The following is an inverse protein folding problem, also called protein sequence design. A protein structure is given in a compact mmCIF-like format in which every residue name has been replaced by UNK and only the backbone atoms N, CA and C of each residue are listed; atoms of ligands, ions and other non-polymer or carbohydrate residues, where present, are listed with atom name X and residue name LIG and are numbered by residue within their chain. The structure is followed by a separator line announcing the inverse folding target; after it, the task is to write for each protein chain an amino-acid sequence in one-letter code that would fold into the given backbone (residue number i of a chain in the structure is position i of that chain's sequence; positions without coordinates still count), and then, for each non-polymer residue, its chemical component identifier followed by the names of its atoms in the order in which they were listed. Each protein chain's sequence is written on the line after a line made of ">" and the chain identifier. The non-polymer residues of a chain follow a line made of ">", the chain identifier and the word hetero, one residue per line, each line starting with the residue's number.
data_IF_099821370850
#
_entry.id   IF_099821370850
#
_cell.length_a   1.000
_cell.length_b   1.000
_cell.length_c   1.000
_cell.angle_alpha   90.00
_cell.angle_beta   90.00
_cell.angle_gamma   90.00
#
_symmetry.space_group_name_H-M   'P 1'
#
loop_
_entity.id
_entity.type
_entity.pdbx_description
1 polymer ?
#
# COMPACT_ATOMS: atom_id res chain seq x y z
N UNK A 1 -27.96 83.19 -21.53
CA UNK A 1 -27.77 82.59 -19.77
C UNK A 1 -27.97 81.00 -20.15
N UNK A 2 -27.18 80.00 -19.42
CA UNK A 2 -25.98 79.45 -19.62
C UNK A 2 -25.34 78.73 -20.95
N UNK A 3 -24.52 78.75 -21.48
CA UNK A 3 -23.11 78.65 -21.87
C UNK A 3 -23.12 76.84 -22.05
N UNK A 4 -22.89 76.85 -23.41
CA UNK A 4 -21.38 76.39 -23.64
C UNK A 4 -20.66 74.84 -23.62
N UNK A 5 -19.94 74.42 -24.26
CA UNK A 5 -19.53 74.23 -25.74
C UNK A 5 -18.92 72.78 -26.03
N UNK A 6 -18.94 71.85 -26.95
CA UNK A 6 -18.11 72.18 -28.06
C UNK A 6 -18.38 70.60 -28.75
N UNK A 7 -18.40 70.91 -30.06
CA UNK A 7 -18.40 69.91 -31.64
C UNK A 7 -17.27 69.44 -31.30
N UNK A 8 -17.23 68.01 -32.53
CA UNK A 8 -16.41 67.30 -33.18
C UNK A 8 -16.71 65.66 -33.20
N UNK A 9 -17.12 65.68 -34.88
CA UNK A 9 -16.73 64.78 -35.81
C UNK A 9 -15.64 63.52 -35.40
N UNK A 10 -15.96 62.62 -36.22
CA UNK A 10 -16.43 62.05 -36.81
C UNK A 10 -15.88 60.85 -37.43
N UNK A 11 -17.06 59.83 -38.34
CA UNK A 11 -16.83 58.83 -39.22
C UNK A 11 -16.28 57.34 -38.69
N UNK A 12 -16.70 56.09 -39.51
CA UNK A 12 -16.34 54.99 -39.33
C UNK A 12 -16.25 54.00 -38.31
N UNK A 13 -16.50 52.84 -38.48
CA UNK A 13 -17.46 51.97 -39.68
C UNK A 13 -17.01 50.46 -39.23
N UNK A 14 -18.33 50.00 -40.51
CA UNK A 14 -18.33 48.39 -40.28
C UNK A 14 -18.84 47.86 -38.81
N UNK A 15 -20.04 47.06 -38.56
CA UNK A 15 -20.12 45.98 -37.81
C UNK A 15 -19.89 44.97 -38.35
N UNK A 16 -19.08 44.11 -37.72
CA UNK A 16 -18.89 42.46 -38.03
C UNK A 16 -19.34 41.81 -36.96
N UNK A 17 -20.82 40.89 -37.28
CA UNK A 17 -21.23 40.15 -36.86
C UNK A 17 -20.54 38.86 -36.86
N UNK A 18 -19.74 38.12 -36.26
CA UNK A 18 -19.35 36.78 -36.25
C UNK A 18 -19.83 36.59 -35.71
N UNK A 19 -20.20 35.37 -35.70
CA UNK A 19 -21.88 34.15 -35.19
C UNK A 19 -20.39 32.99 -35.45
N UNK A 20 -19.29 32.76 -34.25
CA UNK A 20 -18.84 31.51 -33.78
C UNK A 20 -20.12 30.31 -33.69
N UNK A 21 -20.14 29.45 -34.45
CA UNK A 21 -20.40 27.97 -34.74
C UNK A 21 -20.17 27.32 -33.72
N UNK A 22 -20.62 26.90 -32.86
CA UNK A 22 -19.97 26.34 -31.88
C UNK A 22 -19.75 24.66 -32.68
N UNK A 23 -18.58 24.07 -33.59
CA UNK A 23 -18.26 22.78 -34.06
C UNK A 23 -18.40 21.91 -32.62
N UNK A 24 -18.42 20.88 -32.47
CA UNK A 24 -18.32 19.76 -31.74
C UNK A 24 -16.74 19.53 -31.52
N UNK A 25 -16.15 20.08 -30.45
CA UNK A 25 -14.38 19.40 -30.35
C UNK A 25 -14.97 18.24 -30.49
N UNK A 26 -13.59 18.25 -31.67
CA UNK A 26 -12.74 16.94 -31.95
C UNK A 26 -12.28 16.86 -30.58
N UNK A 27 -12.72 16.09 -29.57
CA UNK A 27 -11.98 15.21 -29.31
C UNK A 27 -10.77 14.64 -29.49
N UNK A 28 -9.26 14.94 -29.40
CA UNK A 28 -8.10 14.31 -29.45
C UNK A 28 -8.30 13.21 -28.50
N UNK A 29 -8.83 11.85 -29.18
CA UNK A 29 -8.63 10.79 -28.23
C UNK A 29 -7.22 10.42 -28.86
N UNK A 30 -6.47 10.76 -28.01
CA UNK A 30 -5.12 9.92 -27.24
C UNK A 30 -5.03 9.43 -25.90
N UNK A 31 -5.99 8.33 -25.97
CA UNK A 31 -6.09 7.53 -24.71
C UNK A 31 -6.44 5.99 -25.08
N UNK A 32 -5.67 5.11 -26.17
CA UNK A 32 -5.97 3.98 -25.97
C UNK A 32 -6.03 3.10 -25.10
N UNK A 33 -7.26 2.18 -24.70
CA UNK A 33 -7.31 2.04 -23.31
C UNK A 33 -6.33 1.01 -23.30
N UNK A 34 -5.13 0.96 -22.61
CA UNK A 34 -4.16 -0.31 -22.79
C UNK A 34 -4.53 -0.79 -21.59
N UNK A 35 -5.55 -1.62 -22.16
CA UNK A 35 -6.33 -3.36 -21.07
C UNK A 35 -4.87 -3.48 -20.71
N UNK A 36 -4.87 -3.55 -19.51
CA UNK A 36 -3.39 -4.24 -18.61
C UNK A 36 -3.86 -5.90 -19.05
N UNK A 37 -2.38 -6.68 -19.14
CA UNK A 37 -2.26 -7.51 -19.63
C UNK A 37 -1.29 -8.44 -18.99
N UNK A 38 -1.87 -9.79 -18.85
CA UNK A 38 -1.20 -10.59 -18.15
C UNK A 38 -1.09 -12.01 -18.77
N UNK A 39 0.39 -12.57 -18.44
CA UNK A 39 0.95 -13.61 -18.96
C UNK A 39 0.97 -14.83 -18.17
N UNK A 40 -0.25 -16.21 -17.98
CA UNK A 40 -0.08 -16.73 -17.12
C UNK A 40 0.90 -18.03 -17.66
N UNK A 41 1.85 -18.55 -17.32
CA UNK A 41 3.31 -19.21 -17.76
C UNK A 41 2.88 -20.55 -16.51
N UNK A 42 2.40 -21.71 -16.85
CA UNK A 42 2.71 -22.78 -15.84
C UNK A 42 3.38 -24.14 -16.58
N UNK A 43 4.50 -23.98 -17.66
CA UNK A 43 5.63 -25.12 -17.36
C UNK A 43 5.62 -25.51 -16.39
N UNK A 44 5.78 -27.23 -16.40
CA UNK A 44 6.72 -27.77 -14.97
C UNK A 44 7.80 -28.58 -15.71
N UNK A 45 8.92 -28.92 -15.53
CA UNK A 45 9.50 -30.07 -15.37
C UNK A 45 9.79 -30.76 -14.40
N UNK A 46 9.37 -30.64 -13.17
CA UNK A 46 9.03 -31.21 -12.01
C UNK A 46 7.48 -31.97 -11.68
N UNK A 47 6.94 -32.17 -10.84
CA UNK A 47 5.60 -32.05 -10.04
C UNK A 47 5.02 -31.50 -11.01
N UNK A 48 3.44 -32.24 -11.76
CA UNK A 48 2.57 -31.33 -12.21
C UNK A 48 1.49 -31.55 -11.54
N UNK A 49 1.06 -29.51 -11.19
CA UNK A 49 -0.16 -30.15 -10.33
C UNK A 49 -1.74 -30.10 -11.06
N UNK A 50 -2.30 -30.90 -10.62
CA UNK A 50 -3.87 -30.97 -11.17
C UNK A 50 -5.09 -29.83 -11.27
N UNK A 51 -4.34 -28.67 -10.24
CA UNK A 51 -4.95 -27.52 -10.07
C UNK A 51 -4.75 -26.39 -11.24
N UNK A 52 -3.67 -26.58 -12.41
CA UNK A 52 -3.31 -25.28 -13.27
C UNK A 52 -4.40 -25.12 -14.12
N UNK A 53 -5.15 -26.09 -14.75
CA UNK A 53 -6.35 -26.10 -15.32
C UNK A 53 -7.30 -25.26 -14.93
N UNK A 54 -7.52 -25.67 -13.45
CA UNK A 54 -8.55 -24.41 -12.54
C UNK A 54 -7.74 -23.02 -12.11
N UNK A 55 -6.65 -23.05 -12.04
CA UNK A 55 -5.79 -21.88 -12.00
C UNK A 55 -6.01 -20.52 -13.51
N UNK A 56 -5.73 -21.40 -14.06
CA UNK A 56 -5.85 -20.44 -15.73
C UNK A 56 -7.30 -20.21 -15.45
N UNK A 57 -8.16 -20.88 -15.51
CA UNK A 57 -9.46 -20.38 -15.61
C UNK A 57 -9.22 -19.50 -14.88
N UNK A 58 -9.45 -19.19 -13.47
CA UNK A 58 -9.38 -18.28 -12.69
C UNK A 58 -9.32 -17.69 -12.31
N UNK A 59 -8.19 -16.91 -13.21
CA UNK A 59 -7.01 -15.68 -13.50
C UNK A 59 -7.36 -15.27 -14.72
N UNK A 60 -8.08 -15.93 -15.64
CA UNK A 60 -9.04 -15.55 -17.22
C UNK A 60 -10.28 -14.83 -16.95
N UNK A 61 -11.60 -15.35 -15.58
CA UNK A 61 -12.61 -15.23 -15.54
C UNK A 61 -12.42 -14.06 -14.59
N UNK A 62 -10.95 -13.60 -13.51
CA UNK A 62 -10.64 -12.54 -12.77
C UNK A 62 -10.31 -11.46 -13.44
N UNK A 63 -9.51 -11.81 -14.85
CA UNK A 63 -9.43 -10.57 -15.85
C UNK A 63 -10.36 -10.41 -16.83
N UNK A 64 -11.55 -10.94 -16.80
CA UNK A 64 -12.79 -10.52 -18.07
C UNK A 64 -13.74 -9.40 -16.78
N UNK A 65 -13.88 -9.81 -15.60
CA UNK A 65 -14.87 -9.14 -14.23
C UNK A 65 -13.81 -8.29 -14.18
N UNK A 66 -12.40 -7.79 -14.02
CA UNK A 66 -12.07 -6.79 -13.76
C UNK A 66 -10.80 -6.03 -14.59
N UNK A 67 -10.95 -6.47 -16.20
CA UNK A 67 -10.76 -5.35 -16.85
C UNK A 67 -9.00 -5.31 -17.27
N UNK A 68 -8.57 -6.49 -17.28
CA UNK A 68 -7.40 -6.94 -17.78
C UNK A 68 -7.12 -8.28 -18.59
N UNK A 69 -6.44 -8.16 -19.89
CA UNK A 69 -6.19 -9.60 -20.67
C UNK A 69 -5.68 -10.99 -20.33
N UNK A 70 -5.43 -11.68 -20.37
CA UNK A 70 -4.86 -12.78 -19.91
C UNK A 70 -4.51 -13.90 -21.22
N UNK A 71 -2.94 -14.16 -21.81
CA UNK A 71 -2.47 -15.17 -22.35
C UNK A 71 -2.51 -15.77 -21.22
N UNK A 72 -2.16 -17.31 -21.77
CA UNK A 72 -1.98 -18.06 -20.88
C UNK A 72 -0.80 -19.80 -21.65
N UNK A 73 -0.01 -20.33 -21.60
CA UNK A 73 0.74 -20.50 -22.25
C UNK A 73 1.69 -21.80 -21.25
N UNK A 74 2.54 -22.82 -21.82
CA UNK A 74 3.45 -23.87 -20.99
C UNK A 74 4.70 -23.64 -22.25
N UNK A 75 4.55 -23.05 -23.16
CA UNK A 75 5.86 -22.77 -23.95
C UNK A 75 6.84 -21.44 -23.30
N UNK A 76 7.86 -22.20 -23.29
CA UNK A 76 9.24 -21.13 -22.77
C UNK A 76 10.09 -19.85 -23.90
N UNK A 77 9.36 -21.19 -25.13
CA UNK A 77 9.63 -19.69 -26.18
C UNK A 77 9.14 -18.69 -26.33
N UNK A 78 7.86 -18.42 -25.43
CA UNK A 78 7.56 -17.20 -24.86
C UNK A 78 8.04 -15.63 -24.07
N UNK A 79 9.16 -16.44 -23.54
CA UNK A 79 10.24 -15.71 -22.89
C UNK A 79 11.01 -14.55 -23.77
N UNK A 80 10.56 -13.89 -24.38
CA UNK A 80 11.46 -13.14 -25.27
C UNK A 80 11.21 -11.62 -25.04
N UNK A 81 12.20 -10.61 -25.15
CA UNK A 81 11.64 -9.12 -24.86
C UNK A 81 10.76 -8.81 -25.73
N UNK A 82 10.80 -8.83 -26.85
CA UNK A 82 9.54 -8.42 -27.80
C UNK A 82 7.69 -9.05 -27.18
N UNK A 83 8.54 -10.56 -26.46
CA UNK A 83 6.84 -11.02 -26.18
C UNK A 83 6.44 -10.19 -24.52
N UNK A 84 7.22 -10.45 -23.48
CA UNK A 84 7.25 -9.97 -22.31
C UNK A 84 7.09 -8.77 -22.44
N UNK A 85 7.53 -7.66 -23.42
CA UNK A 85 7.48 -6.33 -23.38
C UNK A 85 5.64 -5.85 -23.64
N UNK A 86 4.83 -6.79 -23.65
CA UNK A 86 3.23 -6.61 -23.86
C UNK A 86 2.26 -6.87 -23.04
N UNK A 87 2.86 -7.31 -21.67
CA UNK A 87 2.44 -7.81 -20.11
C UNK A 87 2.52 -6.89 -19.28
N UNK A 88 2.16 -6.58 -18.69
CA UNK A 88 2.19 -5.76 -17.38
C UNK A 88 3.00 -6.81 -16.11
N UNK A 89 2.13 -8.24 -15.87
CA UNK A 89 3.03 -9.06 -14.98
C UNK A 89 3.14 -10.49 -15.92
N UNK A 90 3.53 -11.36 -14.93
CA UNK A 90 3.96 -12.37 -15.74
C UNK A 90 3.36 -13.74 -14.34
N UNK A 91 2.32 -14.10 -14.59
CA UNK A 91 2.07 -15.12 -13.34
C UNK A 91 2.26 -16.40 -13.44
N UNK A 92 3.54 -16.59 -12.76
CA UNK A 92 3.75 -18.12 -12.66
C UNK A 92 3.15 -19.42 -11.63
N UNK A 93 2.17 -20.14 -12.49
CA UNK A 93 1.21 -20.89 -11.99
C UNK A 93 1.62 -22.67 -11.91
N UNK A 94 2.09 -22.47 -10.70
CA UNK A 94 2.25 -23.92 -10.26
C UNK A 94 3.86 -24.32 -11.08
N UNK A 95 4.30 -23.62 -11.63
CA UNK A 95 5.44 -24.39 -12.27
C UNK A 95 6.31 -24.54 -11.70
N UNK A 96 7.29 -25.76 -11.97
CA UNK A 96 8.57 -26.51 -11.01
C UNK A 96 9.45 -27.28 -11.80
N UNK A 97 10.53 -27.32 -11.24
CA UNK A 97 12.01 -27.37 -12.01
C UNK A 97 12.47 -26.33 -12.54
N UNK A 98 13.42 -26.56 -13.65
CA UNK A 98 14.18 -25.56 -14.18
C UNK A 98 13.55 -25.95 -15.78
N UNK A 99 12.70 -24.42 -16.04
CA UNK A 99 11.89 -24.15 -17.02
C UNK A 99 12.29 -23.93 -17.93
N UNK A 100 12.93 -22.47 -17.53
CA UNK A 100 13.47 -21.42 -18.81
C UNK A 100 15.13 -21.74 -18.65
N UNK A 101 15.73 -21.83 -20.25
CA UNK A 101 17.22 -21.27 -20.78
C UNK A 101 17.68 -20.31 -19.86
N UNK A 102 18.79 -20.24 -19.76
CA UNK A 102 20.04 -18.95 -20.25
C UNK A 102 19.33 -17.84 -20.63
N UNK A 103 18.86 -18.16 -22.11
CA UNK A 103 18.58 -16.77 -22.94
C UNK A 103 17.32 -16.84 -22.23
N UNK A 104 16.32 -16.95 -21.99
CA UNK A 104 14.85 -17.04 -21.38
C UNK A 104 14.83 -16.34 -20.38
N UNK A 105 15.55 -16.38 -19.66
CA UNK A 105 16.18 -16.37 -17.80
C UNK A 105 16.54 -14.29 -17.95
N UNK A 106 17.48 -14.96 -18.94
CA UNK A 106 18.35 -13.17 -19.49
C UNK A 106 17.27 -12.04 -19.64
N UNK A 107 15.80 -13.08 -20.51
CA UNK A 107 14.77 -12.03 -20.99
C UNK A 107 13.75 -11.39 -19.67
N UNK A 108 13.96 -12.68 -19.09
CA UNK A 108 12.96 -12.17 -17.78
C UNK A 108 13.37 -11.27 -16.99
N UNK A 109 14.56 -11.62 -16.74
CA UNK A 109 15.61 -10.60 -15.87
C UNK A 109 15.43 -9.01 -16.34
N UNK A 110 15.98 -9.01 -17.66
CA UNK A 110 15.50 -7.68 -18.27
C UNK A 110 14.32 -7.10 -18.17
N UNK A 111 12.77 -7.55 -18.60
CA UNK A 111 11.49 -7.60 -18.09
C UNK A 111 11.05 -7.10 -16.82
N UNK A 112 11.46 -7.54 -15.48
CA UNK A 112 11.62 -7.18 -14.46
C UNK A 112 12.15 -5.82 -14.19
N UNK A 113 13.68 -6.00 -14.08
CA UNK A 113 14.44 -4.57 -14.70
C UNK A 113 13.92 -3.24 -14.63
N UNK A 114 12.67 -3.76 -15.88
CA UNK A 114 12.19 -2.23 -16.96
C UNK A 114 10.68 -1.71 -16.18
N UNK A 115 10.35 -3.34 -15.04
CA UNK A 115 9.32 -2.31 -14.21
C UNK A 115 8.15 -3.35 -14.52
N UNK A 116 8.19 -4.88 -15.33
CA UNK A 116 7.43 -5.96 -15.52
C UNK A 116 7.60 -6.33 -14.22
N UNK A 117 6.51 -7.36 -13.86
CA UNK A 117 6.11 -7.70 -12.84
C UNK A 117 5.77 -9.08 -12.19
N UNK A 118 6.18 -9.69 -11.12
CA UNK A 118 5.71 -11.15 -10.93
C UNK A 118 4.48 -11.65 -10.30
N UNK A 119 3.76 -12.48 -10.48
CA UNK A 119 3.31 -13.29 -9.41
C UNK A 119 3.47 -14.70 -9.29
N UNK A 120 3.67 -15.40 -8.24
CA UNK A 120 3.83 -16.35 -8.32
C UNK A 120 3.22 -17.14 -7.40
N UNK A 121 2.49 -18.11 -7.46
CA UNK A 121 1.51 -19.38 -7.19
C UNK A 121 1.66 -20.46 -6.88
N UNK A 122 1.61 -21.10 -5.42
CA UNK A 122 2.12 -21.84 -4.99
C UNK A 122 4.32 -22.69 -4.94
N UNK A 123 3.64 -23.67 -6.58
CA UNK A 123 5.13 -24.26 -6.71
C UNK A 123 5.60 -23.10 -7.43
N UNK A 124 4.97 -21.90 -7.65
CA UNK A 124 6.97 -21.36 -8.15
C UNK A 124 7.42 -21.27 -6.88
N UNK A 125 7.76 -21.13 -5.66
CA UNK A 125 8.51 -21.44 -5.17
C UNK A 125 9.88 -22.53 -4.93
N UNK A 126 9.37 -23.74 -5.96
CA UNK A 126 9.89 -24.51 -6.51
C UNK A 126 10.15 -25.06 -7.98
N UNK A 127 11.03 -23.80 -8.35
CA UNK A 127 11.13 -23.56 -9.58
C UNK A 127 12.78 -22.70 -9.60
N UNK A 128 13.68 -22.88 -10.62
CA UNK A 128 14.55 -22.18 -11.28
C UNK A 128 15.86 -22.21 -9.46
N UNK A 129 15.80 -23.30 -9.18
CA UNK A 129 16.87 -23.33 -8.06
C UNK A 129 18.42 -22.75 -8.20
N UNK A 130 18.85 -22.95 -9.46
CA UNK A 130 20.51 -22.52 -9.39
C UNK A 130 20.52 -21.25 -10.03
N UNK A 131 18.94 -20.68 -10.28
CA UNK A 131 19.32 -18.89 -10.56
C UNK A 131 19.04 -18.09 -9.62
N UNK A 132 19.86 -17.68 -8.95
CA UNK A 132 19.78 -16.82 -7.52
C UNK A 132 18.64 -15.55 -8.01
N UNK A 133 18.87 -15.15 -9.15
CA UNK A 133 17.87 -13.98 -9.34
C UNK A 133 16.56 -13.94 -9.27
N UNK A 134 16.05 -15.72 -9.67
CA UNK A 134 14.49 -15.66 -9.32
C UNK A 134 14.29 -16.33 -7.83
N UNK A 135 14.85 -16.94 -7.25
CA UNK A 135 15.01 -16.67 -5.64
C UNK A 135 15.23 -15.51 -5.39
N UNK A 136 15.92 -14.55 -5.26
CA UNK A 136 15.33 -13.40 -4.97
C UNK A 136 14.30 -12.38 -5.20
N UNK A 137 13.47 -13.08 -6.37
CA UNK A 137 12.51 -12.28 -7.11
C UNK A 137 10.91 -13.37 -5.96
N UNK A 138 11.19 -14.58 -6.28
CA UNK A 138 10.28 -15.80 -5.72
C UNK A 138 10.18 -15.10 -4.11
N UNK A 139 11.64 -14.73 -3.46
CA UNK A 139 11.68 -14.29 -2.22
C UNK A 139 11.64 -15.47 -1.06
N UNK A 140 11.38 -16.79 -1.77
CA UNK A 140 12.23 -17.99 -0.93
C UNK A 140 11.96 -19.12 -1.63
N UNK A 141 12.85 -20.37 -1.37
CA UNK A 141 12.74 -21.65 -2.45
C UNK A 141 12.05 -22.66 -1.58
N UNK A 142 11.44 -23.78 -2.57
CA UNK A 142 10.79 -24.85 -1.15
C UNK A 142 12.06 -25.44 -1.05
N UNK A 143 11.31 -25.98 0.22
CA UNK A 143 12.11 -27.02 1.25
C UNK A 143 11.45 -28.39 1.35
N UNK A 144 10.25 -28.23 1.69
CA UNK A 144 8.93 -29.69 1.74
C UNK A 144 7.71 -29.05 2.12
N UNK A 145 7.06 -30.13 2.42
CA UNK A 145 5.09 -29.67 2.47
C UNK A 145 5.00 -31.15 3.12
N UNK A 146 3.87 -30.63 4.32
CA UNK A 146 3.49 -32.26 4.87
C UNK A 146 1.82 -32.56 3.54
N UNK A 147 1.35 -33.39 4.27
CA UNK A 147 -0.28 -33.58 3.45
C UNK A 147 -1.03 -32.53 3.11
N UNK A 148 -1.89 -32.63 2.04
CA UNK A 148 -2.72 -31.36 2.03
C UNK A 148 -4.12 -31.53 3.37
N UNK A 149 -4.05 -30.63 4.01
CA UNK A 149 -4.71 -30.60 5.60
C UNK A 149 -5.17 -28.94 5.64
N UNK A 150 -6.12 -28.98 6.57
CA UNK A 150 -7.08 -27.65 7.03
C UNK A 150 -5.40 -26.88 7.76
N UNK A 151 -5.08 -25.50 7.51
CA UNK A 151 -4.40 -24.31 8.52
C UNK A 151 -5.36 -23.36 8.69
N UNK A 152 -5.13 -22.74 9.99
CA UNK A 152 -4.84 -21.04 10.26
C UNK A 152 -4.20 -20.42 9.37
N UNK A 153 -4.53 -19.44 8.48
CA UNK A 153 -3.70 -18.60 8.01
C UNK A 153 -4.18 -17.16 8.54
N UNK A 154 -3.30 -16.71 9.36
CA UNK A 154 -3.00 -15.19 10.07
C UNK A 154 -2.48 -14.55 9.15
N UNK A 155 -3.41 -13.14 9.20
CA UNK A 155 -3.46 -12.41 8.05
C UNK A 155 -2.82 -11.34 8.57
N UNK A 156 -1.55 -10.92 8.35
CA UNK A 156 -0.41 -9.59 8.98
C UNK A 156 -1.00 -8.02 8.37
N UNK A 157 -1.25 -8.17 7.24
CA UNK A 157 -1.49 -7.07 6.88
C UNK A 157 -2.96 -6.68 6.23
N UNK A 158 -3.38 -5.99 6.54
CA UNK A 158 -5.05 -5.79 5.76
C UNK A 158 -5.14 -4.95 5.78
N UNK A 159 -4.07 -4.12 4.89
CA UNK A 159 -4.52 -2.78 3.76
C UNK A 159 -3.79 -3.06 2.22
N UNK A 160 -3.06 -4.39 2.38
CA UNK A 160 -2.68 -4.82 1.11
C UNK A 160 -3.85 -5.10 -0.02
N UNK A 161 -4.13 -4.48 -1.12
CA UNK A 161 -5.11 -5.44 -1.93
C UNK A 161 -5.23 -6.71 -1.64
N UNK A 162 -3.95 -7.54 -1.83
CA UNK A 162 -4.09 -9.22 -1.51
C UNK A 162 -4.63 -9.82 -0.42
N UNK A 163 -5.11 -8.49 0.71
CA UNK A 163 -5.45 -9.51 1.98
C UNK A 163 -6.27 -8.64 2.99
N UNK A 164 -6.68 -7.31 1.97
CA UNK A 164 -7.85 -6.36 2.64
C UNK A 164 -8.74 -6.61 2.35
N UNK A 165 -9.40 -7.90 2.27
CA UNK A 165 -10.85 -8.45 1.91
C UNK A 165 -11.16 -9.74 2.87
N UNK A 166 -9.77 -10.00 3.86
CA UNK A 166 -9.56 -11.26 4.67
C UNK A 166 -9.72 -10.84 6.17
N UNK A 167 -10.58 -11.66 6.61
CA UNK A 167 -10.30 -11.94 8.00
C UNK A 167 -9.14 -11.84 9.02
N UNK A 168 -8.78 -11.15 9.90
CA UNK A 168 -8.04 -11.48 10.64
C UNK A 168 -7.17 -13.10 10.88
N UNK A 169 -8.22 -13.64 10.52
CA UNK A 169 -7.63 -15.37 10.82
C UNK A 169 -8.43 -15.84 9.75
N UNK A 170 -7.97 -16.82 8.47
CA UNK A 170 -8.46 -17.42 7.41
C UNK A 170 -8.29 -18.81 8.11
N UNK A 171 -9.05 -19.37 7.95
CA UNK A 171 -9.07 -20.89 7.87
C UNK A 171 -9.05 -21.51 6.51
N UNK A 172 -8.13 -22.20 5.80
CA UNK A 172 -8.52 -23.16 4.48
C UNK A 172 -7.66 -24.53 4.37
N UNK A 173 -7.74 -24.94 3.73
CA UNK A 173 -6.79 -26.31 3.46
C UNK A 173 -6.48 -26.14 1.89
N UNK A 174 -5.35 -26.55 2.01
CA UNK A 174 -4.50 -26.73 0.93
C UNK A 174 -3.05 -27.37 0.94
N UNK A 175 -2.19 -27.44 0.38
CA UNK A 175 -0.55 -28.14 0.67
C UNK A 175 0.33 -27.15 1.16
N UNK A 176 1.50 -26.90 2.12
CA UNK A 176 1.72 -26.16 3.21
C UNK A 176 2.76 -26.10 2.80
N UNK A 177 3.57 -25.18 2.18
CA UNK A 177 4.95 -25.51 1.65
C UNK A 177 5.82 -24.95 3.25
N UNK A 178 7.00 -25.61 3.09
CA UNK A 178 7.94 -24.85 3.94
C UNK A 178 9.07 -24.25 3.02
N UNK A 179 9.93 -23.13 3.45
CA UNK A 179 10.66 -22.66 2.51
C UNK A 179 11.90 -22.74 3.26
N UNK A 180 13.36 -22.92 2.41
CA UNK A 180 15.11 -22.96 2.51
C UNK A 180 14.92 -21.39 3.58
N UNK A 181 14.62 -20.41 3.15
CA UNK A 181 14.63 -19.88 3.85
C UNK A 181 13.26 -18.62 4.31
N UNK A 182 13.46 -17.93 5.26
CA UNK A 182 12.57 -17.19 5.69
C UNK A 182 12.56 -15.51 4.70
N UNK A 183 11.13 -15.06 4.55
CA UNK A 183 11.07 -14.06 3.35
C UNK A 183 11.40 -12.59 4.28
N UNK A 184 10.73 -12.71 5.55
CA UNK A 184 10.33 -11.23 6.55
C UNK A 184 11.55 -10.35 6.30
N UNK A 185 12.78 -11.14 6.53
CA UNK A 185 13.52 -9.80 6.64
C UNK A 185 13.81 -9.19 5.09
N UNK A 186 13.46 -9.20 3.94
CA UNK A 186 13.62 -9.08 2.67
C UNK A 186 12.11 -8.62 1.92
N UNK A 187 11.15 -9.34 2.24
CA UNK A 187 9.55 -9.06 1.86
C UNK A 187 9.41 -8.27 2.92
N UNK A 188 7.99 -7.91 2.21
CA UNK A 188 6.79 -7.47 3.02
C UNK A 188 5.68 -8.82 3.33
N UNK A 189 5.83 -9.24 4.44
CA UNK A 189 4.79 -10.17 4.77
C UNK A 189 3.62 -10.17 5.02
N UNK A 190 2.34 -10.76 4.29
CA UNK A 190 1.08 -10.21 3.85
C UNK A 190 0.39 -11.22 4.98
N UNK A 191 0.68 -12.10 4.76
CA UNK A 191 0.17 -13.70 5.58
C UNK A 191 1.05 -14.69 5.98
N UNK A 192 1.04 -15.41 7.26
CA UNK A 192 1.21 -16.27 7.75
C UNK A 192 0.64 -17.49 8.31
N UNK A 193 1.13 -18.96 8.34
CA UNK A 193 0.38 -20.04 8.62
C UNK A 193 0.72 -20.31 10.48
N UNK A 194 -0.16 -20.16 10.97
CA UNK A 194 -0.46 -20.90 11.96
C UNK A 194 0.29 -22.45 12.58
N UNK A 195 1.61 -22.35 13.01
CA UNK A 195 1.85 -24.00 13.13
C UNK A 195 1.83 -24.41 14.22
N UNK A 196 0.66 -23.90 14.73
CA UNK A 196 -0.14 -24.84 15.91
C UNK A 196 -1.61 -25.61 15.35
N UNK A 197 -1.83 -24.80 14.40
CA UNK A 197 -3.07 -25.16 13.57
C UNK A 197 -3.21 -26.55 13.31
N UNK A 198 -1.83 -27.09 12.47
CA UNK A 198 -1.77 -27.83 11.95
C UNK A 198 -0.14 -28.76 11.81
N UNK A 199 -0.15 -29.76 10.80
CA UNK A 199 1.19 -30.42 11.17
C UNK A 199 2.28 -30.55 10.35
N UNK A 200 3.26 -30.68 10.76
CA UNK A 200 4.86 -30.18 9.39
C UNK A 200 5.47 -29.08 9.36
N UNK A 201 4.82 -28.15 9.73
CA UNK A 201 5.54 -27.01 9.89
C UNK A 201 6.95 -26.83 10.42
N UNK A 202 8.16 -26.27 9.63
CA UNK A 202 9.65 -26.43 10.13
C UNK A 202 9.94 -25.33 10.00
N UNK A 203 9.18 -24.08 9.82
CA UNK A 203 10.05 -22.38 9.94
C UNK A 203 9.79 -21.73 11.33
N UNK A 204 10.04 -22.71 12.50
CA UNK A 204 9.66 -22.39 13.82
C UNK A 204 8.80 -21.40 14.02
N UNK A 205 7.70 -21.81 13.63
CA UNK A 205 6.78 -20.38 14.41
C UNK A 205 6.67 -19.42 13.36
N UNK A 206 7.60 -18.85 12.58
CA UNK A 206 7.53 -17.61 11.56
C UNK A 206 7.54 -18.35 10.11
N UNK A 207 6.16 -18.50 10.02
CA UNK A 207 5.91 -19.16 8.47
C UNK A 207 5.48 -18.50 7.49
N UNK A 208 5.83 -17.12 6.57
CA UNK A 208 5.35 -16.82 5.96
C UNK A 208 4.48 -17.35 5.35
N UNK A 209 3.32 -17.08 4.36
CA UNK A 209 3.07 -17.96 3.32
C UNK A 209 2.33 -16.55 2.27
N UNK A 210 2.07 -15.67 2.35
CA UNK A 210 2.25 -14.84 1.46
C UNK A 210 2.88 -13.46 1.91
N UNK A 211 3.62 -12.67 0.50
CA UNK A 211 4.00 -11.42 0.49
C UNK A 211 4.53 -11.20 -0.71
N UNK A 212 4.81 -9.47 -0.54
CA UNK A 212 5.15 -9.06 -1.71
C UNK A 212 6.48 -8.09 -1.37
N UNK A 213 6.74 -7.79 -2.71
CA UNK A 213 8.30 -6.69 -2.72
C UNK A 213 8.27 -6.35 -4.14
N UNK A 214 9.19 -5.05 -3.76
CA UNK A 214 9.55 -4.25 -4.87
C UNK A 214 10.95 -4.47 -4.93
N UNK A 215 11.24 -5.84 -5.96
CA UNK A 215 12.29 -6.03 -6.61
C UNK A 215 13.47 -5.95 -8.09
N UNK A 216 14.30 -5.22 -7.83
CA UNK A 216 15.00 -5.01 -9.18
C UNK A 216 14.13 -4.01 -10.02
N UNK A 217 13.25 -3.18 -9.48
CA UNK A 217 12.71 -2.40 -10.98
C UNK A 217 11.28 -3.10 -11.22
N UNK A 218 10.77 -3.83 -10.67
CA UNK A 218 9.71 -4.78 -10.71
C UNK A 218 9.10 -4.93 -9.75
N UNK A 219 7.52 -5.31 -9.74
CA UNK A 219 7.06 -5.71 -8.70
C UNK A 219 6.49 -7.46 -8.28
N UNK A 220 7.15 -8.13 -7.05
CA UNK A 220 6.61 -9.40 -6.64
C UNK A 220 5.70 -9.75 -6.09
N UNK A 221 4.93 -10.22 -6.09
CA UNK A 221 3.67 -10.87 -5.39
C UNK A 221 4.05 -12.49 -5.34
N UNK A 222 3.92 -13.18 -4.47
CA UNK A 222 3.91 -14.65 -4.09
C UNK A 222 2.78 -15.32 -2.94
N UNK A 223 2.09 -15.75 -3.24
CA UNK A 223 1.17 -16.87 -1.95
C UNK A 223 1.40 -18.02 -2.56
N UNK A 224 1.69 -19.36 -1.08
CA UNK A 224 1.92 -20.59 -0.96
C UNK A 224 0.82 -21.05 -1.17
N UNK A 225 -0.56 -20.55 -1.32
CA UNK A 225 -1.90 -21.22 -1.66
C UNK A 225 -1.85 -21.57 -2.91
N UNK A 226 -3.25 -22.56 -3.71
CA UNK A 226 -3.04 -23.00 -5.32
C UNK A 226 -2.81 -24.52 -5.49
N UNK A 227 -2.40 -25.26 -4.47
CA UNK A 227 -2.26 -26.72 -4.86
C UNK A 227 -3.12 -27.20 -4.94
N UNK A 228 -4.94 -27.11 -4.51
CA UNK A 228 -6.33 -27.43 -4.15
C UNK A 228 -6.57 -27.17 -5.49
N UNK A 229 -7.35 -27.98 -6.35
CA UNK A 229 -8.36 -27.03 -7.17
C UNK A 229 -9.56 -26.25 -6.55
N UNK A 230 -10.22 -26.87 -5.63
CA UNK A 230 -10.93 -26.42 -4.62
C UNK A 230 -10.29 -24.35 -4.42
N UNK A 231 -9.33 -24.29 -4.07
CA UNK A 231 -8.76 -23.04 -3.86
C UNK A 231 -8.95 -21.95 -4.77
N UNK A 232 -9.11 -22.31 -6.15
CA UNK A 232 -9.66 -21.56 -7.29
C UNK A 232 -11.18 -21.40 -7.49
N UNK A 233 -11.77 -22.13 -6.73
CA UNK A 233 -12.97 -22.04 -6.44
C UNK A 233 -13.72 -21.18 -5.10
N UNK A 234 -12.78 -21.14 -4.50
CA UNK A 234 -13.02 -20.34 -3.14
C UNK A 234 -13.01 -18.71 -3.47
N UNK A 235 -14.46 -17.94 -3.16
CA UNK A 235 -14.15 -16.93 -3.00
C UNK A 235 -13.26 -15.97 -2.33
N UNK A 236 -12.72 -16.43 -1.04
CA UNK A 236 -11.50 -15.72 -0.27
C UNK A 236 -10.32 -15.12 -1.34
N UNK A 237 -9.94 -16.89 -1.89
CA UNK A 237 -8.61 -17.00 -2.63
C UNK A 237 -8.45 -16.49 -3.21
N UNK A 238 -9.64 -16.45 -4.33
CA UNK A 238 -9.76 -15.82 -5.56
C UNK A 238 -10.00 -14.16 -5.17
N UNK A 239 -10.20 -13.57 -4.72
CA UNK A 239 -10.28 -12.13 -3.57
C UNK A 239 -8.51 -11.75 -3.70
N UNK A 240 -8.03 -13.13 -3.17
CA UNK A 240 -6.40 -12.78 -2.38
C UNK A 240 -5.35 -12.71 -3.79
N UNK A 241 -5.78 -13.67 -4.59
CA UNK A 241 -5.33 -13.55 -5.73
C UNK A 241 -5.35 -12.27 -6.81
N UNK A 242 -7.02 -11.83 -6.55
CA UNK A 242 -6.93 -10.91 -7.79
C UNK A 242 -6.43 -9.33 -7.17
N UNK A 243 -6.48 -9.37 -5.80
CA UNK A 243 -5.44 -8.36 -5.35
C UNK A 243 -4.43 -8.03 -5.29
N UNK A 244 -3.54 -9.31 -5.53
CA UNK A 244 -1.77 -9.78 -5.69
C UNK A 244 -1.63 -9.45 -7.25
N UNK A 245 -2.86 -9.90 -8.16
CA UNK A 245 -2.15 -9.37 -9.69
C UNK A 245 -2.82 -7.67 -9.66
N UNK A 246 -3.64 -7.45 -9.47
CA UNK A 246 -4.00 -5.82 -9.49
C UNK A 246 -3.04 -5.21 -8.89
N UNK A 247 -2.28 -5.30 -7.64
CA UNK A 247 -1.15 -4.60 -7.19
C UNK A 247 0.19 -4.79 -8.47
N UNK A 248 0.71 -6.09 -8.46
CA UNK A 248 1.05 -6.37 -9.77
C UNK A 248 1.28 -5.85 -10.77
N UNK A 249 0.30 -5.62 -11.76
CA UNK A 249 0.00 -4.63 -12.60
C UNK A 249 -0.41 -3.39 -12.77
N UNK A 250 -0.38 -2.46 -11.23
CA UNK A 250 -0.16 -0.97 -11.42
C UNK A 250 -1.43 -0.80 -11.03
N UNK A 251 -2.73 -1.34 -11.03
CA UNK A 251 -3.95 -0.99 -10.95
C UNK A 251 -3.98 -0.24 -9.38
N UNK A 252 -4.23 -0.85 -8.78
CA UNK A 252 -4.26 -0.69 -7.01
C UNK A 252 -2.41 -0.51 -6.07
N UNK A 253 -2.16 0.06 -5.23
CA UNK A 253 -1.07 0.94 -4.43
C UNK A 253 -1.18 -0.10 -3.53
N UNK A 254 -0.06 -0.36 -3.14
CA UNK A 254 0.55 -1.41 -1.71
C UNK A 254 1.53 -1.36 -1.29
N UNK A 255 1.88 -1.01 0.15
CA UNK A 255 3.47 -0.96 0.49
C UNK A 255 3.85 -1.87 0.62
N UNK A 256 5.30 -2.81 0.11
CA UNK A 256 5.25 -3.97 -0.05
C UNK A 256 6.84 -3.87 0.04
N UNK A 257 7.08 -2.64 1.02
CA UNK A 257 9.18 -2.74 1.76
C UNK A 257 8.69 -3.16 3.03
N UNK A 258 9.67 -3.96 3.68
CA UNK A 258 9.98 -4.74 4.67
C UNK A 258 10.02 -4.16 6.14
N UNK A 259 8.94 -4.65 6.72
CA UNK A 259 8.49 -3.76 8.00
C UNK A 259 9.18 -4.69 9.24
N UNK A 260 10.14 -4.98 9.16
CA UNK A 260 11.36 -5.25 10.11
C UNK A 260 11.32 -3.67 11.41
N UNK A 261 10.92 -4.43 12.77
CA UNK A 261 11.08 -4.35 13.85
C UNK A 261 10.11 -2.92 14.10
N UNK A 262 9.13 -3.26 13.51
CA UNK A 262 7.50 -2.62 14.09
C UNK A 262 6.98 -3.60 15.32
N UNK A 263 6.24 -3.24 16.25
CA UNK A 263 5.71 -3.26 17.67
C UNK A 263 3.94 -2.46 17.38
N UNK A 264 3.46 -3.14 17.67
CA UNK A 264 1.67 -2.71 17.93
C UNK A 264 1.63 -1.70 19.38
N UNK A 265 1.49 -0.58 18.98
CA UNK A 265 0.47 0.14 19.70
C UNK A 265 -0.99 -0.36 20.55
N UNK A 266 -1.14 -0.81 19.08
CA UNK A 266 -3.05 -1.58 19.28
C UNK A 266 -2.93 -2.75 18.44
N UNK A 267 -3.13 -3.79 19.02
CA UNK A 267 -3.37 -5.33 18.46
C UNK A 267 -4.62 -5.54 18.17
N UNK A 268 -5.72 -4.93 18.34
CA UNK A 268 -7.06 -5.13 18.00
C UNK A 268 -7.58 -5.53 18.76
N UNK A 269 -7.04 -5.84 20.30
CA UNK A 269 -7.95 -6.61 21.35
C UNK A 269 -8.71 -5.26 22.28
N UNK A 270 -7.78 -4.64 22.65
CA UNK A 270 -7.70 -3.71 23.89
C UNK A 270 -7.79 -2.32 22.91
N UNK A 271 -7.99 -1.52 23.96
CA UNK A 271 -6.86 0.27 24.36
C UNK A 271 -6.42 0.53 25.27
N UNK A 272 -5.24 -0.59 25.86
CA UNK A 272 -4.39 -0.63 26.81
C UNK A 272 -3.40 0.26 26.75
N UNK A 273 -2.90 1.17 27.50
CA UNK A 273 -2.09 2.21 26.87
C UNK A 273 -2.59 4.01 26.05
N UNK A 274 -3.96 3.38 25.52
CA UNK A 274 -4.51 4.86 25.12
C UNK A 274 -5.77 5.47 26.39
N UNK A 275 -5.76 6.86 25.74
CA UNK A 275 -6.90 7.22 26.52
C UNK A 275 -7.58 8.68 25.48
N UNK A 276 -8.88 8.45 25.89
CA UNK A 276 -10.00 9.27 25.21
C UNK A 276 -9.73 10.80 25.81
N UNK A 277 -9.29 11.83 25.02
CA UNK A 277 -9.80 13.63 25.25
C UNK A 277 -10.90 13.74 24.35
N UNK A 278 -11.84 14.61 25.35
CA UNK A 278 -12.85 14.82 24.71
C UNK A 278 -14.10 14.41 24.16
N UNK A 279 -15.65 15.21 24.23
CA UNK A 279 -16.07 14.54 23.99
C UNK A 279 -16.61 13.56 22.54
N UNK A 280 -16.18 13.23 21.65
CA UNK A 280 -15.98 12.31 20.81
C UNK A 280 -15.69 11.30 21.42
N UNK A 281 -15.88 9.71 20.74
CA UNK A 281 -15.29 8.67 21.21
C UNK A 281 -15.04 7.56 20.06
N UNK A 282 -14.27 6.42 20.28
CA UNK A 282 -13.86 5.55 19.49
C UNK A 282 -14.80 3.98 20.03
N UNK A 283 -15.47 3.38 18.91
CA UNK A 283 -15.87 1.90 19.26
C UNK A 283 -14.76 0.94 19.02
N UNK A 284 -14.47 -0.26 19.55
CA UNK A 284 -13.41 -0.93 18.88
C UNK A 284 -14.24 -2.43 18.45
N UNK A 285 -14.29 -2.56 17.58
CA UNK A 285 -15.09 -3.78 16.71
C UNK A 285 -14.01 -4.53 16.06
N UNK A 286 -14.18 -5.93 15.97
CA UNK A 286 -13.35 -6.76 14.92
C UNK A 286 -12.05 -6.51 14.50
N UNK A 287 -11.13 -5.54 15.76
CA UNK A 287 -9.91 -5.08 15.79
C UNK A 287 -9.73 -3.71 15.40
N UNK A 288 -10.90 -3.24 14.78
CA UNK A 288 -10.99 -1.66 14.23
C UNK A 288 -11.86 -0.95 15.01
N UNK A 289 -10.73 0.42 15.10
CA UNK A 289 -11.14 1.09 16.02
C UNK A 289 -11.87 2.65 15.23
N UNK A 290 -13.07 2.60 15.69
CA UNK A 290 -13.71 3.71 15.09
C UNK A 290 -14.57 4.86 15.16
N UNK A 291 -14.27 6.14 14.85
CA UNK A 291 -14.82 7.49 15.32
C UNK A 291 -16.19 7.95 15.22
N UNK A 292 -17.03 8.06 16.53
CA UNK A 292 -17.78 8.90 16.77
C UNK A 292 -18.54 9.92 17.98
N UNK A 293 -19.14 10.33 17.31
CA UNK A 293 -19.61 11.57 18.56
C UNK A 293 -19.20 13.06 18.91
N UNK A 294 -17.90 13.40 17.38
CA UNK A 294 -17.92 15.10 17.58
C UNK A 294 -16.31 14.91 18.02
N UNK A 295 -16.01 16.00 18.18
CA UNK A 295 -14.70 16.50 18.67
C UNK A 295 -13.77 15.71 19.61
N UNK A 296 -12.68 14.95 19.87
CA UNK A 296 -12.26 14.07 20.06
C UNK A 296 -10.78 13.24 20.00
N UNK A 297 -9.84 13.07 20.98
CA UNK A 297 -8.86 12.20 20.73
C UNK A 297 -8.31 11.26 21.43
N UNK A 298 -7.69 10.04 20.80
CA UNK A 298 -7.26 8.63 21.35
C UNK A 298 -6.22 8.96 21.44
N UNK A 299 -5.37 9.22 22.29
CA UNK A 299 -3.89 9.43 22.08
C UNK A 299 -3.22 8.25 23.01
N UNK A 300 -2.02 7.49 22.36
CA UNK A 300 -1.25 6.71 23.29
C UNK A 300 -0.51 7.50 24.64
N UNK A 301 -1.12 7.27 25.99
CA UNK A 301 -1.27 7.69 26.90
C UNK A 301 0.31 7.00 27.83
N UNK A 302 0.81 6.10 27.82
CA UNK A 302 2.14 5.24 28.44
C UNK A 302 3.27 5.98 28.08
N UNK A 303 3.76 6.42 27.40
CA UNK A 303 4.79 6.90 26.97
C UNK A 303 4.59 8.05 25.81
N UNK A 304 5.80 8.93 25.28
CA UNK A 304 5.88 9.77 24.56
C UNK A 304 6.90 9.17 23.34
N UNK A 305 7.02 9.55 22.35
CA UNK A 305 8.13 9.28 21.30
C UNK A 305 9.01 10.65 21.00
N UNK A 306 10.40 10.44 20.59
CA UNK A 306 11.18 11.13 19.63
C UNK A 306 11.47 10.75 17.88
N UNK A 307 11.90 9.52 18.05
CA UNK A 307 12.92 9.20 16.77
C UNK A 307 11.96 7.97 16.32
N UNK A 308 11.07 7.81 15.71
CA UNK A 308 10.30 6.57 14.99
C UNK A 308 9.53 6.78 13.70
N UNK A 309 9.00 5.69 13.06
CA UNK A 309 8.22 5.70 12.27
C UNK A 309 6.65 5.17 12.85
N UNK A 310 5.99 5.49 12.71
CA UNK A 310 4.48 4.86 13.03
C UNK A 310 3.74 4.82 11.46
N UNK A 311 3.15 3.35 11.72
CA UNK A 311 2.25 2.78 10.66
C UNK A 311 0.78 2.74 11.04
N UNK A 312 -0.16 2.63 10.16
CA UNK A 312 -1.23 2.78 10.45
C UNK A 312 -2.22 2.66 9.37
N UNK A 313 -3.46 2.23 9.29
CA UNK A 313 -4.58 1.98 8.50
C UNK A 313 -5.70 2.49 9.16
N UNK A 314 -5.74 3.38 8.01
CA UNK A 314 -7.50 4.44 7.98
C UNK A 314 -8.17 4.11 7.34
N UNK A 315 -9.37 4.42 6.97
CA UNK A 315 -10.63 4.17 6.50
C UNK A 315 -11.82 5.46 6.25
N UNK A 316 -12.25 5.62 5.73
CA UNK A 316 -13.52 6.63 5.54
C UNK A 316 -14.31 5.93 5.34
N UNK A 317 -15.59 6.09 5.84
CA UNK A 317 -16.92 5.23 6.27
C UNK A 317 -18.13 6.07 4.86
N UNK A 318 -17.93 7.69 4.57
CA UNK A 318 -18.74 8.04 3.60
C UNK A 318 -18.66 7.48 2.29
N UNK A 319 -19.01 7.33 1.27
CA UNK A 319 -19.25 7.19 0.07
C UNK A 319 -18.81 8.66 -1.10
N UNK A 320 -18.96 9.76 -0.26
CA UNK A 320 -18.52 11.13 -0.57
C UNK A 320 -17.12 11.00 -0.09
N UNK A 321 -16.45 10.17 0.47
CA UNK A 321 -14.99 10.62 1.38
C UNK A 321 -14.58 12.19 1.90
N UNK A 322 -15.62 12.63 2.21
CA UNK A 322 -15.53 13.82 2.69
C UNK A 322 -15.32 14.02 4.32
N UNK A 323 -14.99 12.31 4.91
CA UNK A 323 -15.60 12.35 6.51
C UNK A 323 -14.19 13.04 7.02
N UNK A 324 -13.89 13.65 8.20
CA UNK A 324 -12.89 14.86 8.65
C UNK A 324 -12.07 13.91 9.61
N UNK A 325 -10.96 13.92 9.48
CA UNK A 325 -10.07 13.52 10.43
C UNK A 325 -8.43 13.61 10.65
N UNK A 326 -7.22 12.70 11.00
CA UNK A 326 -6.28 13.41 11.17
C UNK A 326 -5.84 12.34 12.18
N UNK A 327 -4.03 12.05 11.77
CA UNK A 327 -3.58 11.27 13.06
C UNK A 327 -2.55 12.58 13.74
N UNK A 328 -2.07 12.72 14.70
CA UNK A 328 -1.89 13.90 15.33
C UNK A 328 -0.47 13.48 15.89
N UNK A 329 0.94 14.20 15.97
CA UNK A 329 2.12 13.82 16.72
C UNK A 329 2.72 15.00 17.40
N UNK A 330 3.46 14.55 17.95
CA UNK A 330 4.59 15.51 18.99
C UNK A 330 3.81 16.44 19.77
N UNK A 331 2.66 16.35 20.09
CA UNK A 331 1.81 17.06 21.79
C UNK A 331 2.27 16.06 22.72
N UNK A 332 2.22 17.35 24.13
CA UNK A 332 1.92 17.40 25.09
C UNK A 332 0.59 15.98 25.74
N UNK A 333 0.76 15.15 26.57
CA UNK A 333 -0.13 14.97 27.32
C UNK A 333 -1.47 15.66 28.02
N UNK A 334 -2.71 15.57 27.75
CA UNK A 334 -3.91 16.12 28.02
C UNK A 334 -5.13 15.49 27.85
N UNK A 335 -5.87 15.65 28.95
CA UNK A 335 -7.28 15.78 28.50
C UNK A 335 -8.44 16.44 27.84
N UNK A 336 -7.69 17.39 27.20
CA UNK A 336 -8.44 18.89 26.51
C UNK A 336 -7.84 17.99 24.75
N UNK A 337 -8.99 18.16 24.01
CA UNK A 337 -8.41 17.21 23.30
C UNK A 337 -8.07 18.36 22.02
N UNK A 338 -8.45 19.95 21.93
CA UNK A 338 -7.88 20.75 21.38
C UNK A 338 -6.02 21.10 21.78
N UNK A 339 -5.48 20.39 22.78
CA UNK A 339 -3.96 20.56 23.15
C UNK A 339 -3.42 19.75 22.08
N UNK A 340 -3.82 18.51 21.23
CA UNK A 340 -3.19 18.21 20.38
C UNK A 340 -3.37 19.26 19.00
N UNK A 341 -4.30 19.82 19.01
CA UNK A 341 -4.78 20.77 17.67
C UNK A 341 -3.31 21.65 17.88
N UNK A 342 -3.23 22.28 19.17
CA UNK A 342 -3.10 23.89 19.13
C UNK A 342 -1.33 23.47 19.79
N UNK A 343 -1.15 22.25 20.10
CA UNK A 343 0.61 21.99 20.48
C UNK A 343 1.34 21.06 19.45
N UNK A 344 0.82 19.99 18.56
CA UNK A 344 1.06 19.15 18.00
C UNK A 344 1.14 19.23 16.37
N UNK A 345 1.34 18.52 15.33
CA UNK A 345 0.70 18.48 14.00
C UNK A 345 -0.45 17.16 13.43
N UNK A 346 -1.03 17.49 12.85
CA UNK A 346 -2.17 16.62 12.36
C UNK A 346 -1.24 16.40 10.84
N UNK A 347 -1.80 14.92 10.45
CA UNK A 347 -1.81 14.15 8.80
C UNK A 347 -3.26 13.97 9.19
N UNK A 348 -3.98 15.16 8.23
CA UNK A 348 -4.91 15.09 8.01
C UNK A 348 -5.11 13.55 7.08
N UNK A 349 -6.78 13.97 7.22
CA UNK A 349 -7.66 12.72 6.24
C UNK A 349 -8.65 13.60 6.38
N UNK A 350 -8.59 14.02 5.05
CA UNK A 350 -10.19 14.61 4.37
C UNK A 350 -9.36 14.54 2.75
N UNK A 351 -9.97 13.99 1.79
CA UNK A 351 -9.19 14.20 0.17
C UNK A 351 -9.77 15.57 -0.69
N UNK A 352 -10.72 15.39 0.02
CA UNK A 352 -11.92 16.90 -0.55
C UNK A 352 -11.73 18.27 -0.50
N UNK A 353 -10.90 18.39 0.81
CA UNK A 353 -10.50 19.90 0.99
C UNK A 353 -10.13 20.79 0.26
N UNK A 354 -9.38 21.71 0.69
CA UNK A 354 -8.66 22.52 -0.02
C UNK A 354 -7.02 21.93 -0.15
N UNK A 355 -6.03 22.11 -0.94
CA UNK A 355 -4.58 21.56 -1.56
C UNK A 355 -3.83 21.89 0.43
N UNK A 356 -4.26 22.82 0.79
CA UNK A 356 -3.12 23.01 2.33
C UNK A 356 -4.22 22.11 3.51
N UNK A 357 -5.04 21.45 3.58
CA UNK A 357 -5.88 20.92 4.16
C UNK A 357 -6.26 19.51 3.95
N UNK A 358 -5.70 18.84 2.75
CA UNK A 358 -6.08 17.83 2.32
C UNK A 358 -5.48 16.63 2.57
N UNK A 359 -6.04 14.95 2.57
CA UNK A 359 -5.30 13.80 3.08
C UNK A 359 -3.51 14.18 2.54
N UNK A 360 -3.05 13.92 3.87
CA UNK A 360 -1.57 13.74 4.17
C UNK A 360 -0.87 15.01 3.79
N UNK A 361 -1.68 16.69 3.88
CA UNK A 361 -0.67 17.04 4.29
C UNK A 361 -0.72 18.01 6.14
N UNK A 362 0.13 18.76 6.37
CA UNK A 362 0.47 18.78 7.57
C UNK A 362 -0.20 20.01 7.62
N UNK A 363 -1.07 19.84 8.50
CA UNK A 363 -2.52 20.92 8.34
C UNK A 363 -2.27 21.98 8.52
N UNK A 364 -2.33 22.71 7.57
CA UNK A 364 -1.98 24.36 7.75
C UNK A 364 -0.57 24.82 7.87
N UNK A 365 0.74 23.57 7.92
CA UNK A 365 1.73 23.40 7.53
C UNK A 365 2.74 23.77 6.40
N UNK A 366 2.18 22.71 5.95
CA UNK A 366 2.88 21.95 4.32
C UNK A 366 1.77 21.26 3.70
N UNK A 367 1.34 21.29 2.26
CA UNK A 367 0.71 20.62 1.71
C UNK A 367 1.19 19.42 1.26
N UNK A 368 0.81 18.72 1.08
CA UNK A 368 0.89 17.02 0.36
C UNK A 368 1.72 17.15 -0.98
N UNK A 369 2.17 16.34 -1.67
CA UNK A 369 2.20 16.63 -3.37
C UNK A 369 0.84 16.01 -3.81
N UNK A 370 0.14 16.80 -4.05
CA UNK A 370 -1.26 16.35 -5.06
C UNK A 370 -1.44 15.18 -5.89
N UNK A 371 -0.08 15.69 -6.34
CA UNK A 371 -0.24 14.45 -7.99
C UNK A 371 0.55 12.64 -7.43
N UNK A 372 1.35 13.03 -6.52
CA UNK A 372 1.90 11.52 -5.86
C UNK A 372 0.96 11.14 -4.61
N UNK A 373 -0.28 12.02 -4.00
CA UNK A 373 -1.82 11.63 -2.99
C UNK A 373 -2.44 10.68 -3.77
N UNK A 374 -2.99 11.85 -5.01
CA UNK A 374 -4.16 11.21 -5.89
C UNK A 374 -3.92 9.75 -6.65
N UNK A 375 -2.29 9.57 -7.22
CA UNK A 375 -1.95 8.30 -7.36
C UNK A 375 -1.90 7.24 -6.46
N UNK A 376 -1.85 8.08 -5.00
CA UNK A 376 -1.75 6.86 -3.88
C UNK A 376 -2.77 6.52 -3.26
N UNK A 377 -3.91 7.59 -3.19
CA UNK A 377 -5.08 7.31 -2.47
C UNK A 377 -6.14 6.62 -3.06
N UNK A 378 -6.25 5.61 -2.07
CA UNK A 378 -7.46 4.47 -2.60
C UNK A 378 -8.47 5.25 -2.70
N UNK A 379 -9.92 4.91 -3.05
CA UNK A 379 -11.50 5.30 -3.01
C UNK A 379 -11.72 5.76 -1.81
N UNK A 380 -12.64 5.97 -1.82
CA UNK A 380 -13.52 5.96 -0.61
C UNK A 380 -14.03 4.89 -0.33
N UNK A 381 -13.96 4.54 1.24
CA UNK A 381 -14.37 2.99 1.42
C UNK A 381 -13.39 2.08 1.52
N UNK A 382 -12.19 2.21 0.70
CA UNK A 382 -11.13 1.12 1.09
C UNK A 382 -9.68 1.54 1.64
N UNK A 383 -9.03 0.57 2.34
CA UNK A 383 -8.35 1.33 3.54
C UNK A 383 -7.04 1.89 3.06
N UNK A 384 -6.00 2.25 3.80
CA UNK A 384 -5.25 3.53 3.28
C UNK A 384 -4.15 3.38 4.49
N UNK A 385 -2.80 3.03 4.04
CA UNK A 385 -1.75 3.02 5.50
C UNK A 385 -1.22 4.34 4.84
N UNK A 386 -0.59 5.09 6.47
CA UNK A 386 -0.15 5.74 6.58
C UNK A 386 1.44 5.54 6.82
N UNK A 387 2.18 5.98 6.88
CA UNK A 387 3.85 5.91 7.64
C UNK A 387 4.10 7.58 7.71
N UNK A 388 3.70 7.48 8.39
CA UNK A 388 4.75 8.83 9.64
C UNK A 388 6.01 8.89 10.23
N UNK A 389 7.04 9.03 9.72
CA UNK A 389 8.33 8.96 9.69
C UNK A 389 8.86 10.39 10.38
N UNK A 390 9.03 10.50 12.28
CA UNK A 390 9.59 11.83 12.89
C UNK A 390 11.11 11.17 12.99
N UNK A 391 12.03 11.83 12.53
CA UNK A 391 13.40 12.42 12.98
C UNK A 391 13.74 13.61 13.47
N UNK A 392 13.91 13.92 14.26
CA UNK A 392 14.35 15.29 15.24
C UNK A 392 13.27 16.03 14.98
N UNK A 393 13.23 17.18 14.37
CA UNK A 393 12.42 17.61 13.63
C UNK A 393 11.38 17.64 12.47
N UNK A 394 12.33 16.88 11.70
CA UNK A 394 12.03 15.95 10.28
C UNK A 394 10.17 15.12 10.33
N UNK A 395 9.45 15.47 9.82
CA UNK A 395 8.34 14.78 9.69
C UNK A 395 8.17 14.57 8.13
N UNK A 396 7.92 13.05 7.78
CA UNK A 396 7.32 12.53 6.44
C UNK A 396 6.33 11.14 6.63
N UNK A 397 5.64 11.99 5.05
CA UNK A 397 4.25 11.05 5.13
C UNK A 397 4.28 10.49 3.97
N UNK A 398 4.48 8.76 4.20
CA UNK A 398 3.94 8.03 3.12
C UNK A 398 2.01 7.67 2.95
N UNK A 399 1.79 7.68 2.27
CA UNK A 399 0.48 7.31 1.33
C UNK A 399 0.65 5.72 0.87
N UNK A 400 -0.13 4.56 1.33
CA UNK A 400 0.21 3.69 0.54
C UNK A 400 1.69 3.60 -0.07
N UNK A 401 2.67 3.62 0.56
CA UNK A 401 4.09 3.27 0.14
C UNK A 401 4.78 4.14 -0.73
N UNK A 402 3.93 5.68 -1.12
CA UNK A 402 4.14 6.53 -1.77
C UNK A 402 4.41 7.90 -0.93
N UNK A 403 5.70 8.11 -0.72
CA UNK A 403 6.26 9.66 0.02
C UNK A 403 5.55 11.13 -0.44
N UNK A 404 4.75 10.83 -0.03
CA UNK A 404 3.68 12.31 -0.21
C UNK A 404 3.80 13.91 0.39
N UNK A 405 4.34 13.40 1.26
CA UNK A 405 4.68 15.06 2.48
C UNK A 405 6.11 14.62 2.87
N UNK A 406 7.10 15.75 3.23
CA UNK A 406 8.74 16.37 3.78
C UNK A 406 8.83 17.89 4.38
N UNK A 407 8.26 17.42 5.65
CA UNK A 407 7.78 19.08 6.44
C UNK A 407 9.18 19.06 7.25
N UNK A 408 9.73 20.31 7.71
CA UNK A 408 10.62 20.22 8.98
C UNK A 408 10.31 21.27 10.08
N UNK A 409 9.83 20.88 11.27
CA UNK A 409 9.49 22.05 11.93
C UNK A 409 10.39 22.55 12.30
N UNK A 410 9.96 24.43 12.32
CA UNK A 410 10.58 25.29 12.76
C UNK A 410 10.54 25.84 14.19
N UNK A 411 9.04 25.73 14.37
CA UNK A 411 8.39 26.11 15.98
C UNK A 411 8.83 25.62 16.87
N UNK A 412 9.47 25.84 18.08
CA UNK A 412 10.54 25.14 19.32
C UNK A 412 9.23 24.97 20.40
N UNK A 413 8.01 25.57 19.89
CA UNK A 413 6.97 25.17 21.42
C UNK A 413 6.35 23.92 20.73
N UNK A 414 6.18 23.61 19.72
CA UNK A 414 5.43 22.20 18.98
C UNK A 414 7.18 21.41 18.33
N UNK A 415 7.67 20.89 19.49
CA UNK A 415 8.79 20.52 19.20
C UNK A 415 8.74 18.42 18.83
N UNK A 416 8.82 18.36 17.82
CA UNK A 416 8.86 16.83 17.59
C UNK A 416 9.77 16.20 18.30
N UNK A 417 10.69 16.45 18.79
CA UNK A 417 11.62 15.69 19.76
C UNK A 417 11.30 14.78 20.94
N UNK A 418 9.97 14.95 21.43
CA UNK A 418 9.40 14.42 22.18
C UNK A 418 7.66 14.80 22.59
N UNK A 419 6.99 13.85 22.37
CA UNK A 419 5.44 13.96 22.10
C UNK A 419 4.36 12.67 22.15
N UNK A 420 3.55 12.69 22.45
CA UNK A 420 2.46 12.14 22.68
C UNK A 420 2.11 11.81 20.54
N UNK A 421 1.55 10.45 20.61
CA UNK A 421 0.49 10.48 19.30
C UNK A 421 -0.94 10.09 19.56
N UNK A 422 -1.49 10.47 18.46
CA UNK A 422 -3.16 9.97 18.71
C UNK A 422 -3.92 9.89 17.50
N UNK A 423 -4.92 9.69 17.61
CA UNK A 423 -6.12 9.74 16.62
C UNK A 423 -7.13 10.50 16.60
N UNK A 424 -7.72 11.42 15.67
CA UNK A 424 -8.78 12.27 15.63
C UNK A 424 -9.89 11.74 15.31
N UNK A 425 -11.01 12.28 16.34
CA UNK A 425 -12.24 12.44 15.86
C UNK A 425 -12.62 13.87 15.88
N UNK A 426 -13.55 14.29 14.47
CA UNK A 426 -13.78 15.56 14.34
C UNK A 426 -14.98 15.95 14.69
N UNK A 427 -16.00 15.82 13.48
CA UNK A 427 -17.77 15.79 13.58
C UNK A 427 -18.11 15.01 13.71
N UNK A 428 -19.40 15.35 14.56
CA UNK A 428 -20.50 14.44 14.49
C UNK A 428 -21.00 13.22 13.41
N UNK A 429 -20.93 13.88 12.48
CA UNK A 429 -21.00 12.92 10.89
C UNK A 429 -19.55 12.26 10.30
N UNK A 430 -18.57 12.93 10.90
CA UNK A 430 -17.10 12.41 10.58
C UNK A 430 -17.00 10.56 11.09
N UNK A 431 -16.88 9.66 10.38
CA UNK A 431 -16.83 8.24 10.56
C UNK A 431 -15.34 8.23 9.38
N UNK A 432 -14.47 7.89 10.53
CA UNK A 432 -13.67 7.36 10.12
C UNK A 432 -12.66 5.89 10.86
N UNK A 433 -12.46 5.23 10.56
CA UNK A 433 -11.97 3.91 11.07
C UNK A 433 -10.38 3.83 11.29
N UNK A 434 -9.88 3.15 11.85
CA UNK A 434 -8.09 2.95 12.22
C UNK A 434 -8.30 1.55 12.70
N UNK A 435 -7.11 0.74 12.58
CA UNK A 435 -6.61 -0.64 12.84
C UNK A 435 -4.66 -0.52 12.23
N UNK A 436 -4.38 -1.65 12.98
CA UNK A 436 -2.97 -1.90 12.56
C UNK A 436 -1.65 -0.83 13.19
N UNK A 437 -2.28 -0.27 14.21
CA UNK A 437 -1.66 0.91 15.07
C UNK A 437 0.04 -0.02 15.57
N UNK A 438 0.98 0.47 14.62
CA UNK A 438 2.26 0.25 15.04
C UNK A 438 2.89 1.52 14.60
N UNK A 439 4.69 0.51 15.65
CA UNK A 439 5.61 1.55 15.94
C UNK A 439 7.13 1.32 15.64
N UNK A 440 7.58 1.89 15.05
CA UNK A 440 9.25 1.45 14.96
C UNK A 440 9.94 2.60 15.65
N UNK A 441 10.76 2.68 16.59
CA UNK A 441 11.43 3.30 17.45
C UNK A 441 12.77 3.10 16.35
N UNK A 442 13.07 4.51 15.97
CA UNK A 442 14.13 4.75 15.07
C UNK A 442 15.58 5.22 16.34
N UNK A 443 16.94 4.62 15.58
CA UNK A 443 17.88 5.45 16.42
C UNK A 443 18.17 7.17 15.97
N UNK A 444 18.16 7.37 17.49
CA UNK A 444 18.34 9.16 17.59
C UNK A 444 19.60 9.44 16.30
N UNK A 445 19.41 10.66 15.81
CA UNK A 445 19.92 10.91 14.94
C UNK A 445 20.97 11.95 15.39
N UNK A 446 22.61 11.25 15.48
CA UNK A 446 23.11 12.31 16.27
C UNK A 446 23.25 13.66 15.37
N UNK A 447 23.02 14.56 16.59
CA UNK A 447 23.25 15.60 15.98
C UNK A 447 24.61 16.32 15.15
N UNK A 448 24.61 16.45 13.79
CA UNK A 448 25.69 16.92 13.28
C UNK A 448 26.38 17.95 13.93
N UNK A 449 27.87 17.94 14.59
CA UNK A 449 28.28 18.83 15.53
C UNK A 449 28.80 19.74 14.58
N UNK A 450 28.01 20.79 14.36
CA UNK A 450 28.66 22.24 13.86
C UNK A 450 30.04 22.27 14.50
N UNK A 451 30.61 21.71 14.33
CA UNK A 451 32.45 21.93 14.73
C UNK A 451 32.86 23.55 13.89
N UNK A 452 32.58 24.48 14.55
CA UNK A 452 32.96 25.68 14.08
C UNK A 452 34.35 26.01 14.26
N UNK A 453 34.86 26.05 12.68
CA UNK A 453 35.97 25.84 12.50
C UNK A 453 36.67 27.19 13.11
N UNK A 454 37.91 27.51 13.82
CA UNK A 454 38.47 28.21 14.19
C UNK A 454 38.63 29.32 13.53
N UNK A 455 38.57 31.00 14.05
CA UNK A 455 38.47 32.26 13.54
C UNK A 455 40.42 31.73 13.24
N UNK A 456 40.87 32.48 12.05
CA UNK A 456 42.35 33.07 11.78
C UNK A 456 42.85 33.82 12.47
N UNK A 457 43.72 33.53 13.58
CA UNK A 457 44.05 34.33 13.98
C UNK A 457 45.46 35.32 13.73
N UNK A 458 45.15 36.44 14.22
CA UNK A 458 45.45 37.93 14.26
C UNK A 458 46.84 37.87 14.39
#
# INVERSE_FOLDING_TARGET
>A
MPTNRRVWAALGGAALLIGCVSGPAVSDDEGGSDEHRVLVFSKTAGFRHDSIPEGIAAVRDLGAAHGFAVDATEDAGAFTARNLGRYDAVVFLSTTGDVLDTTQQGAFERYIKRGGSYVGVHAAADTEYDWAFYGGLAGAYFQSHPAIQPATVDVEDHAHPATAGLGATWNRTDEWYNYRSNPRERAHVLASLDESSYSGGTMNGDHPIAWCQNYQGGRAFYTGGGHTKESFAEPAFRQHLLGGIRWAIGEVQGDCRPENGYRPLFDGTSLDGWRQAGPGSFTLDDGTITSSGGMGMLWYADRSFGSYSLKLDWKTAGASGDDNSGVFVGFPPSDDPWSAVNNGYEIQIDATDVPEKTTGSVYGFRSADIRKRDRALNPPGEWNTYEIRVEGERLRVWLNGVKINDFTNTDPVRSLRDGHLGIQNHGAADQVSFRDIRIKELPARAAASSAAAPAPGD
#
